data_IF_111689030681
#
_entry.id   IF_111689030681
#
_cell.length_a   1.000
_cell.length_b   1.000
_cell.length_c   1.000
_cell.angle_alpha   90.00
_cell.angle_beta   90.00
_cell.angle_gamma   90.00
#
_symmetry.space_group_name_H-M   'P 1'
#
loop_
_entity.id
_entity.type
_entity.pdbx_description
1 polymer ?
#
# COMPACT_ATOMS: atom_id res chain seq x y z
N UNK A 1 16.15 23.84 -7.35
CA UNK A 1 17.83 23.54 -8.26
C UNK A 1 19.04 23.82 -7.77
N UNK A 2 19.55 24.50 -6.56
CA UNK A 2 20.51 24.68 -5.98
C UNK A 2 20.67 23.33 -5.15
N UNK A 3 19.87 23.15 -4.09
CA UNK A 3 19.85 21.73 -3.38
C UNK A 3 20.07 20.75 -3.56
N UNK A 4 19.51 20.84 -5.06
CA UNK A 4 19.79 19.33 -5.97
C UNK A 4 21.32 18.71 -6.87
N UNK A 5 21.45 19.99 -7.76
CA UNK A 5 22.92 20.15 -7.73
C UNK A 5 24.22 20.11 -6.60
N UNK A 6 23.23 20.51 -5.22
CA UNK A 6 24.21 20.09 -4.12
C UNK A 6 24.36 18.45 -3.68
N UNK A 7 23.11 18.14 -4.07
CA UNK A 7 22.68 16.87 -3.58
C UNK A 7 23.91 15.75 -4.71
N UNK A 8 23.21 16.37 -6.51
CA UNK A 8 23.90 15.41 -7.06
C UNK A 8 25.69 15.71 -7.04
N UNK A 9 26.14 16.67 -6.74
CA UNK A 9 27.85 17.18 -6.08
C UNK A 9 28.49 15.98 -5.12
N UNK A 10 27.58 15.68 -4.36
CA UNK A 10 27.91 14.98 -2.82
C UNK A 10 27.60 13.45 -3.71
N UNK A 11 27.03 13.17 -4.36
CA UNK A 11 27.35 11.66 -5.06
C UNK A 11 27.91 11.51 -6.24
N UNK A 12 28.82 12.55 -6.81
CA UNK A 12 29.62 12.30 -7.71
C UNK A 12 30.56 11.37 -7.77
N UNK A 13 30.85 11.02 -6.50
CA UNK A 13 32.45 10.71 -6.48
C UNK A 13 31.61 8.32 -6.27
N UNK A 14 30.28 8.67 -6.31
CA UNK A 14 30.07 7.15 -6.47
C UNK A 14 29.42 7.02 -8.14
N UNK A 15 29.53 8.16 -8.78
CA UNK A 15 28.88 7.73 -10.06
C UNK A 15 29.85 6.85 -10.73
N UNK A 16 29.41 5.71 -11.52
CA UNK A 16 31.02 4.92 -11.88
C UNK A 16 31.24 5.71 -13.36
N UNK A 17 32.28 5.93 -13.50
CA UNK A 17 33.31 6.64 -14.80
C UNK A 17 33.25 7.99 -14.80
N UNK A 18 33.11 8.75 -13.71
CA UNK A 18 33.58 10.57 -14.09
C UNK A 18 34.36 11.35 -13.10
N UNK A 19 35.32 11.24 -13.01
CA UNK A 19 36.31 12.67 -12.14
C UNK A 19 35.95 13.55 -13.14
N UNK A 20 35.04 14.49 -12.07
CA UNK A 20 35.01 16.13 -12.63
C UNK A 20 34.17 16.03 -13.82
N UNK A 21 33.16 16.97 -13.25
CA UNK A 21 32.39 18.00 -15.10
C UNK A 21 31.86 17.18 -15.88
N UNK A 22 29.99 17.61 -15.91
CA UNK A 22 29.41 17.21 -16.47
C UNK A 22 27.70 17.01 -16.11
N UNK A 23 26.73 17.58 -16.91
CA UNK A 23 25.35 17.27 -16.04
C UNK A 23 24.93 16.03 -16.33
N UNK A 24 24.49 16.02 -15.00
CA UNK A 24 23.96 14.67 -14.83
C UNK A 24 22.67 14.24 -15.30
N UNK A 25 22.42 13.22 -15.82
CA UNK A 25 21.67 12.66 -17.29
C UNK A 25 20.57 12.00 -16.03
N UNK A 26 19.41 11.97 -16.17
CA UNK A 26 18.34 11.12 -15.42
C UNK A 26 18.62 9.95 -15.98
N UNK A 27 19.44 9.07 -15.28
CA UNK A 27 19.48 7.57 -15.46
C UNK A 27 20.44 7.11 -14.98
N UNK A 28 21.47 7.50 -13.90
CA UNK A 28 22.56 6.68 -13.39
C UNK A 28 22.10 5.62 -12.30
N UNK A 29 22.44 4.46 -12.23
CA UNK A 29 22.10 3.63 -11.08
C UNK A 29 23.59 3.85 -10.52
N UNK A 30 23.20 4.69 -9.15
CA UNK A 30 24.48 4.06 -7.98
C UNK A 30 24.88 2.75 -7.54
N UNK A 31 26.15 2.79 -8.00
CA UNK A 31 26.33 0.85 -6.91
C UNK A 31 26.37 1.37 -5.80
N UNK A 32 26.06 0.78 -4.97
CA UNK A 32 25.97 0.77 -3.68
C UNK A 32 27.36 1.66 -2.79
N UNK A 33 26.55 2.99 -1.70
CA UNK A 33 27.26 3.27 -0.98
C UNK A 33 28.65 2.75 -0.36
N UNK A 34 30.08 3.14 -0.56
CA UNK A 34 30.82 1.82 0.65
C UNK A 34 30.20 2.19 1.93
N UNK A 35 30.20 0.71 2.60
CA UNK A 35 30.37 0.61 4.22
C UNK A 35 30.79 1.83 5.23
N UNK A 36 31.80 2.35 4.33
CA UNK A 36 32.89 3.60 5.47
C UNK A 36 32.29 4.98 4.65
N UNK A 37 31.00 4.87 3.99
CA UNK A 37 30.74 6.20 3.37
C UNK A 37 30.58 7.43 4.66
N UNK A 38 30.95 7.72 5.89
CA UNK A 38 31.12 8.67 6.57
C UNK A 38 30.64 9.82 6.29
N UNK A 39 31.16 10.10 5.18
CA UNK A 39 30.93 11.93 4.27
C UNK A 39 29.19 12.28 4.24
N UNK A 40 28.28 10.86 3.33
CA UNK A 40 27.24 10.74 3.34
C UNK A 40 26.36 10.65 4.57
N UNK A 41 26.45 9.71 5.36
CA UNK A 41 25.95 9.82 6.71
C UNK A 41 26.20 10.50 7.65
N UNK A 42 27.32 11.34 7.41
CA UNK A 42 27.35 12.70 8.24
C UNK A 42 26.62 13.73 7.73
N UNK A 43 26.41 13.72 6.70
CA UNK A 43 25.60 14.79 5.50
C UNK A 43 23.68 14.42 5.98
N UNK A 44 23.19 13.11 5.93
CA UNK A 44 21.87 12.48 6.61
C UNK A 44 22.02 12.91 8.12
N UNK A 45 23.16 12.64 8.88
CA UNK A 45 22.94 12.77 10.37
C UNK A 45 22.60 14.33 10.56
N UNK A 46 23.39 15.50 9.62
CA UNK A 46 23.07 17.03 9.99
C UNK A 46 21.80 17.35 9.59
N UNK A 47 21.25 16.98 8.07
CA UNK A 47 19.96 17.04 8.18
C UNK A 47 18.81 16.72 8.86
N UNK A 48 18.96 15.40 9.53
CA UNK A 48 18.38 14.78 10.84
C UNK A 48 18.27 15.97 12.04
N UNK A 49 19.43 16.13 12.29
CA UNK A 49 19.63 17.17 13.77
C UNK A 49 18.88 18.41 13.12
N UNK A 50 19.13 18.87 11.95
CA UNK A 50 17.91 19.84 11.71
C UNK A 50 16.47 20.11 11.23
N UNK A 51 16.25 19.08 11.41
CA UNK A 51 14.59 18.84 11.51
C UNK A 51 14.17 18.48 12.79
N UNK A 52 15.86 17.77 13.59
CA UNK A 52 14.28 17.18 15.11
C UNK A 52 15.13 18.48 15.95
N UNK A 53 15.78 19.67 15.56
CA UNK A 53 16.20 20.42 16.96
C UNK A 53 15.84 21.90 16.28
N UNK A 54 15.26 21.58 15.05
CA UNK A 54 14.41 22.84 14.64
C UNK A 54 13.46 22.80 13.55
N UNK A 55 11.91 22.16 14.34
CA UNK A 55 11.08 21.95 13.85
C UNK A 55 10.34 22.71 12.86
N UNK A 56 10.20 23.94 13.48
CA UNK A 56 9.60 25.08 13.05
C UNK A 56 10.27 25.72 11.29
N UNK A 57 11.36 25.67 11.67
CA UNK A 57 12.82 26.40 10.35
C UNK A 57 11.81 25.80 9.34
N UNK A 58 11.86 26.59 8.24
CA UNK A 58 11.61 26.76 6.89
C UNK A 58 12.69 25.96 6.17
N UNK A 59 12.04 24.93 5.28
CA UNK A 59 12.58 23.96 3.83
C UNK A 59 13.92 25.27 3.51
N UNK A 60 13.70 26.17 2.75
CA UNK A 60 14.72 27.33 2.45
C UNK A 60 16.13 27.54 3.19
N UNK A 61 15.48 28.03 4.87
CA UNK A 61 16.43 28.52 5.62
C UNK A 61 17.07 27.06 6.00
N UNK A 62 16.67 25.86 6.33
CA UNK A 62 17.52 24.55 6.60
C UNK A 62 18.50 24.23 5.31
N UNK A 63 18.21 24.07 4.01
CA UNK A 63 18.82 23.91 2.69
C UNK A 63 20.05 25.51 3.01
N UNK A 64 19.82 26.12 2.94
CA UNK A 64 20.59 27.58 3.35
C UNK A 64 21.64 27.04 4.40
N UNK A 65 21.61 26.81 6.06
CA UNK A 65 22.04 26.19 6.92
C UNK A 65 22.97 25.06 6.34
N UNK A 66 22.68 24.07 5.82
CA UNK A 66 23.21 22.90 5.32
C UNK A 66 24.27 23.64 4.21
N UNK A 67 24.20 24.30 3.11
CA UNK A 67 25.27 24.99 2.70
C UNK A 67 26.41 25.80 3.37
N UNK A 68 25.93 26.64 3.93
CA UNK A 68 26.55 27.19 5.00
C UNK A 68 27.73 26.37 5.57
N UNK A 69 27.21 25.53 6.61
CA UNK A 69 27.72 23.84 7.07
C UNK A 69 28.74 23.54 6.48
N UNK A 70 28.66 22.92 4.92
CA UNK A 70 29.16 22.11 4.39
C UNK A 70 29.89 22.85 3.25
N UNK A 71 29.75 23.69 2.92
CA UNK A 71 30.80 24.40 1.41
C UNK A 71 31.53 25.59 1.54
N UNK A 72 32.13 25.34 2.80
CA UNK A 72 33.41 26.24 3.16
C UNK A 72 33.18 27.54 2.99
N UNK A 73 31.69 28.02 3.13
CA UNK A 73 31.40 29.31 3.01
C UNK A 73 31.52 30.90 3.70
N UNK A 74 31.86 30.23 4.75
CA UNK A 74 32.47 31.41 5.59
C UNK A 74 33.84 31.61 5.55
N UNK A 75 34.93 30.42 4.86
CA UNK A 75 35.81 30.69 5.03
C UNK A 75 36.17 31.30 3.50
N UNK A 76 35.37 30.40 2.12
CA UNK A 76 35.62 31.60 1.49
C UNK A 76 34.93 32.81 1.23
N UNK A 77 33.73 33.31 2.38
CA UNK A 77 32.97 34.99 2.36
C UNK A 77 34.49 35.21 3.20
N UNK A 78 35.51 34.79 3.67
CA UNK A 78 36.84 35.77 4.47
C UNK A 78 37.93 35.82 3.96
N UNK A 79 37.44 35.38 2.74
CA UNK A 79 38.99 35.27 1.50
C UNK A 79 38.92 36.18 0.70
N UNK A 80 37.43 37.12 0.57
CA UNK A 80 36.77 38.19 -0.23
C UNK A 80 37.32 39.56 0.38
N UNK A 81 36.94 40.31 -0.39
CA UNK A 81 37.19 42.28 -0.12
C UNK A 81 36.06 42.48 0.99
N UNK A 82 36.06 43.46 1.44
CA UNK A 82 34.78 44.20 2.67
C UNK A 82 33.65 44.46 1.64
N UNK A 83 34.37 45.49 0.63
CA UNK A 83 33.39 45.43 -0.64
C UNK A 83 32.98 44.52 -1.22
N UNK A 84 33.57 43.34 -1.27
CA UNK A 84 33.03 42.48 -2.66
C UNK A 84 31.76 41.48 -1.55
N UNK A 85 32.37 41.41 0.00
CA UNK A 85 31.08 40.66 0.98
C UNK A 85 30.31 42.02 1.09
N UNK A 86 30.09 42.65 1.31
CA UNK A 86 29.21 44.08 1.32
C UNK A 86 28.27 43.60 0.09
N UNK A 87 28.58 43.66 -1.48
CA UNK A 87 27.99 43.22 -2.33
C UNK A 87 27.33 42.17 -2.31
N UNK A 88 27.68 41.06 -1.97
CA UNK A 88 27.17 39.95 -1.56
C UNK A 88 26.30 39.62 -0.70
N UNK A 89 26.38 40.47 0.35
CA UNK A 89 25.14 40.13 1.17
C UNK A 89 23.73 41.37 0.75
N UNK A 90 24.22 42.01 0.29
CA UNK A 90 23.24 42.65 -0.21
C UNK A 90 22.50 42.20 -1.29
N UNK A 91 23.02 41.27 -2.20
CA UNK A 91 22.51 40.40 -3.15
C UNK A 91 21.27 39.33 -2.42
N UNK A 92 22.39 39.13 -1.76
CA UNK A 92 21.44 37.59 -1.00
C UNK A 92 20.12 38.85 -0.02
N UNK A 93 20.21 39.66 -0.01
CA UNK A 93 18.65 39.81 1.03
C UNK A 93 17.88 40.56 0.01
N UNK A 94 18.44 41.24 -1.09
CA UNK A 94 17.22 41.46 -2.27
C UNK A 94 16.70 40.00 -2.64
N UNK A 95 17.31 39.12 -2.41
CA UNK A 95 16.51 37.48 -3.06
C UNK A 95 15.29 37.52 -2.31
N UNK A 96 15.24 37.29 -0.89
CA UNK A 96 14.75 36.84 0.11
C UNK A 96 13.26 36.92 0.07
N UNK A 97 12.35 38.15 -0.68
CA UNK A 97 10.97 37.97 -1.17
C UNK A 97 10.75 37.17 -2.32
N UNK A 98 11.58 36.79 -3.15
CA UNK A 98 11.29 35.74 -4.24
C UNK A 98 11.39 34.29 -3.89
N UNK A 99 12.55 34.10 -3.17
CA UNK A 99 12.48 32.67 -2.10
C UNK A 99 11.28 32.56 -1.47
N UNK A 100 10.72 33.44 -0.61
CA UNK A 100 9.07 33.17 0.10
C UNK A 100 8.21 33.11 -0.70
N UNK A 101 8.41 34.03 -1.53
CA UNK A 101 6.69 33.26 -2.77
C UNK A 101 7.18 32.17 -3.43
N UNK A 102 8.26 31.70 -3.95
CA UNK A 102 8.73 30.18 -4.67
C UNK A 102 8.79 29.31 -3.14
N UNK A 103 8.79 29.44 -2.50
CA UNK A 103 8.51 28.13 -1.35
C UNK A 103 6.67 28.21 -0.80
N UNK A 104 6.18 29.47 -1.09
CA UNK A 104 4.70 29.42 -0.81
C UNK A 104 4.16 29.06 -1.84
N UNK A 105 4.25 28.61 -2.75
CA UNK A 105 4.05 28.11 -4.31
C UNK A 105 4.04 26.58 -4.26
N UNK A 106 5.83 26.49 -3.65
CA UNK A 106 6.18 24.87 -3.77
C UNK A 106 5.24 24.43 -2.57
N UNK A 107 4.80 24.32 -1.59
CA UNK A 107 3.86 24.46 -0.39
C UNK A 107 2.33 23.97 -0.48
N UNK A 108 2.03 24.91 -1.66
CA UNK A 108 0.50 24.56 -2.22
C UNK A 108 0.72 23.64 -3.12
N UNK A 109 1.96 23.79 -3.99
CA UNK A 109 1.40 22.71 -5.37
C UNK A 109 1.97 21.06 -4.37
N UNK A 110 2.60 21.08 -3.42
CA UNK A 110 2.95 20.05 -2.10
C UNK A 110 1.38 19.47 -1.68
N UNK A 111 1.00 20.28 -1.46
CA UNK A 111 -0.54 20.18 -0.78
C UNK A 111 -1.40 19.14 -1.48
N UNK A 112 -1.34 19.60 -2.93
CA UNK A 112 -2.56 19.59 -3.44
C UNK A 112 -1.82 18.17 -4.20
N UNK A 113 -0.64 17.89 -4.42
CA UNK A 113 -0.30 16.51 -4.73
C UNK A 113 -0.55 15.31 -3.83
N UNK A 114 -0.27 15.31 -2.19
CA UNK A 114 -0.14 14.69 -1.33
C UNK A 114 -1.90 14.87 -1.27
N UNK A 115 -3.30 15.52 -1.97
CA UNK A 115 -4.45 15.69 -1.84
C UNK A 115 -4.62 14.28 -2.86
N UNK A 116 -4.38 14.84 -3.96
CA UNK A 116 -4.70 14.02 -5.37
C UNK A 116 -4.23 12.61 -4.71
N UNK A 117 -3.15 12.25 -4.43
CA UNK A 117 -2.52 10.69 -4.38
C UNK A 117 -3.45 10.23 -3.36
N UNK A 118 -3.88 10.89 -2.72
CA UNK A 118 -4.87 10.47 -1.08
C UNK A 118 -6.10 10.16 -1.76
N UNK A 119 -6.71 10.88 -2.32
CA UNK A 119 -7.80 10.67 -3.41
C UNK A 119 -7.49 9.69 -4.39
N UNK A 120 -6.54 9.31 -5.14
CA UNK A 120 -6.26 8.15 -6.04
C UNK A 120 -6.65 6.87 -4.84
N UNK A 121 -5.68 6.82 -3.48
CA UNK A 121 -5.47 5.88 -3.18
C UNK A 121 -6.61 5.32 -2.07
N UNK A 122 -8.03 6.62 -2.07
CA UNK A 122 -9.15 6.53 -1.55
C UNK A 122 -9.99 5.47 -2.74
N UNK A 123 -10.05 6.57 -4.17
CA UNK A 123 -11.03 5.66 -5.20
C UNK A 123 -10.49 3.98 -5.45
N UNK A 124 -9.00 3.91 -5.31
CA UNK A 124 -8.92 2.44 -5.45
C UNK A 124 -9.35 1.68 -4.24
N UNK A 125 -9.19 2.01 -3.08
CA UNK A 125 -9.62 1.24 -1.66
C UNK A 125 -11.10 0.94 -2.26
N UNK A 126 -11.66 1.84 -2.49
CA UNK A 126 -13.72 2.03 -2.86
C UNK A 126 -13.77 0.70 -3.72
N UNK A 127 -12.91 1.12 -5.26
CA UNK A 127 -12.93 -0.47 -6.02
C UNK A 127 -12.78 -1.31 -5.38
N UNK A 128 -11.92 -1.85 -4.90
CA UNK A 128 -11.09 -2.98 -4.44
C UNK A 128 -12.69 -3.61 -3.51
N UNK A 129 -13.34 -2.69 -2.47
CA UNK A 129 -13.90 -3.17 -1.70
C UNK A 129 -15.02 -3.47 -2.42
N UNK A 130 -15.71 -2.45 -3.45
CA UNK A 130 -16.62 -2.68 -4.52
C UNK A 130 -16.58 -4.03 -5.63
N UNK A 131 -15.21 -4.26 -5.59
CA UNK A 131 -15.15 -5.69 -6.26
C UNK A 131 -15.53 -6.56 -5.49
N UNK A 132 -15.08 -7.05 -4.13
CA UNK A 132 -15.42 -8.36 -3.19
C UNK A 132 -16.92 -8.08 -3.12
N UNK A 133 -17.58 -6.96 -2.53
CA UNK A 133 -19.05 -7.00 -2.53
C UNK A 133 -19.49 -7.60 -3.66
N UNK A 134 -19.04 -6.88 -4.41
CA UNK A 134 -20.13 -7.41 -5.98
C UNK A 134 -19.84 -8.86 -6.36
N UNK A 135 -18.25 -9.84 -5.88
CA UNK A 135 -18.22 -10.93 -6.15
C UNK A 135 -18.90 -11.52 -5.09
N UNK A 136 -19.36 -11.16 -3.89
CA UNK A 136 -20.48 -11.38 -2.97
C UNK A 136 -21.48 -11.75 -3.38
N UNK A 137 -22.25 -11.17 -3.64
CA UNK A 137 -23.40 -10.12 -4.25
C UNK A 137 -23.66 -11.86 -5.27
N UNK A 138 -22.80 -11.64 -6.12
CA UNK A 138 -22.69 -12.60 -7.21
C UNK A 138 -22.97 -14.07 -6.93
N UNK A 139 -21.97 -14.55 -5.97
CA UNK A 139 -22.34 -15.56 -5.31
C UNK A 139 -23.43 -16.42 -4.25
N UNK A 140 -24.26 -15.12 -3.80
CA UNK A 140 -25.55 -15.20 -3.42
C UNK A 140 -26.30 -15.58 -4.50
N UNK A 141 -26.67 -14.32 -5.10
CA UNK A 141 -27.25 -14.95 -6.43
C UNK A 141 -27.19 -15.80 -7.49
N UNK A 142 -26.08 -17.07 -7.25
CA UNK A 142 -25.47 -18.31 -8.34
C UNK A 142 -26.33 -19.13 -7.16
N UNK A 143 -26.37 -19.15 -6.19
CA UNK A 143 -26.44 -20.29 -5.39
C UNK A 143 -28.41 -19.95 -4.91
N UNK A 144 -28.65 -19.09 -4.88
CA UNK A 144 -30.25 -18.58 -4.72
C UNK A 144 -31.44 -19.54 -5.64
N UNK A 145 -30.84 -19.76 -7.20
CA UNK A 145 -31.11 -20.34 -7.46
C UNK A 145 -31.15 -21.36 -7.78
N UNK A 146 -30.56 -22.34 -7.41
CA UNK A 146 -30.39 -23.49 -6.79
C UNK A 146 -30.97 -23.98 -5.12
N UNK A 147 -30.91 -23.46 -4.33
CA UNK A 147 -30.49 -23.03 -2.79
C UNK A 147 -29.49 -23.43 -2.09
N UNK A 148 -29.91 -23.62 -0.78
CA UNK A 148 -28.77 -23.44 0.19
C UNK A 148 -28.50 -24.88 0.65
N UNK A 149 -27.31 -25.53 0.40
CA UNK A 149 -27.24 -27.21 1.00
C UNK A 149 -26.38 -27.00 2.59
N UNK A 150 -27.06 -27.07 3.00
CA UNK A 150 -26.45 -27.09 4.50
C UNK A 150 -26.21 -29.06 5.13
N UNK A 151 -27.09 -29.61 4.62
CA UNK A 151 -26.32 -30.85 4.77
C UNK A 151 -26.11 -31.98 3.89
N UNK A 152 -25.22 -33.18 3.85
CA UNK A 152 -24.60 -34.26 3.06
C UNK A 152 -25.53 -34.54 2.21
N UNK A 153 -27.27 -35.28 2.78
CA UNK A 153 -28.14 -35.51 1.98
C UNK A 153 -28.45 -34.98 1.31
N UNK A 154 -28.46 -33.45 1.63
CA UNK A 154 -29.16 -32.17 0.63
C UNK A 154 -28.30 -32.67 -0.93
N UNK A 155 -27.22 -32.62 -0.85
CA UNK A 155 -26.47 -32.89 -2.18
C UNK A 155 -26.97 -33.67 -3.12
N UNK A 156 -27.67 -34.73 -2.75
CA UNK A 156 -28.31 -35.53 -3.79
C UNK A 156 -29.74 -34.67 -4.22
N UNK A 157 -30.49 -34.65 -3.52
CA UNK A 157 -31.41 -33.72 -3.31
C UNK A 157 -31.54 -32.40 -4.41
N UNK A 158 -30.18 -31.82 -4.53
CA UNK A 158 -30.23 -30.80 -5.17
C UNK A 158 -29.17 -31.00 -6.87
N UNK A 159 -28.94 -32.68 -6.82
CA UNK A 159 -28.24 -32.84 -8.30
C UNK A 159 -29.36 -33.64 -9.66
N UNK A 160 -30.03 -34.34 -8.09
CA UNK A 160 -30.69 -35.33 -8.67
C UNK A 160 -32.04 -34.98 -10.05
N UNK A 161 -32.48 -33.83 -10.16
CA UNK A 161 -33.53 -32.70 -10.88
C UNK A 161 -32.81 -32.25 -12.22
N UNK A 162 -31.43 -32.25 -11.81
CA UNK A 162 -30.81 -31.35 -12.77
C UNK A 162 -29.98 -31.85 -13.90
N UNK A 163 -29.63 -31.27 -15.15
CA UNK A 163 -29.06 -31.65 -16.20
C UNK A 163 -27.37 -31.86 -15.88
N UNK A 164 -26.72 -32.52 -16.05
CA UNK A 164 -25.09 -32.95 -15.88
C UNK A 164 -24.34 -31.54 -15.65
N UNK A 165 -24.62 -30.95 -17.01
CA UNK A 165 -23.80 -29.74 -17.17
C UNK A 165 -24.38 -28.69 -16.34
N UNK A 166 -25.39 -28.56 -15.88
CA UNK A 166 -25.96 -27.81 -14.19
C UNK A 166 -25.54 -28.01 -13.44
N UNK A 167 -25.85 -29.43 -12.62
CA UNK A 167 -25.14 -30.20 -11.95
C UNK A 167 -23.48 -29.74 -11.19
N UNK A 168 -22.96 -29.55 -12.07
CA UNK A 168 -21.72 -28.67 -12.16
C UNK A 168 -21.39 -27.34 -12.11
N UNK A 169 -22.51 -26.32 -12.35
CA UNK A 169 -22.63 -25.25 -12.35
C UNK A 169 -23.13 -24.89 -10.46
N UNK A 170 -24.15 -25.93 -10.03
CA UNK A 170 -24.62 -25.93 -8.96
C UNK A 170 -23.73 -26.28 -7.81
N UNK A 171 -22.94 -27.17 -8.20
CA UNK A 171 -21.94 -27.72 -7.21
C UNK A 171 -20.86 -26.17 -7.11
N UNK A 172 -20.14 -25.59 -7.97
CA UNK A 172 -19.09 -24.23 -8.02
C UNK A 172 -20.22 -23.60 -7.42
N UNK A 173 -21.59 -22.86 -7.70
CA UNK A 173 -22.04 -21.75 -7.09
C UNK A 173 -21.93 -22.15 -5.00
N UNK A 174 -22.53 -23.44 -5.10
CA UNK A 174 -22.26 -23.92 -3.42
C UNK A 174 -20.49 -23.23 -2.95
N UNK A 175 -20.00 -23.95 -3.67
CA UNK A 175 -18.29 -23.94 -3.19
C UNK A 175 -18.09 -22.39 -3.19
N UNK A 176 -18.39 -21.05 -4.12
CA UNK A 176 -17.80 -20.29 -4.22
C UNK A 176 -18.91 -19.34 -3.04
N UNK A 177 -20.43 -20.05 -2.69
CA UNK A 177 -20.90 -19.08 -1.56
C UNK A 177 -20.25 -19.44 -0.37
N UNK A 178 -19.48 -20.79 0.02
CA UNK A 178 -19.23 -20.88 1.21
C UNK A 178 -17.62 -19.69 1.10
N UNK A 179 -16.79 -19.94 -0.16
CA UNK A 179 -15.47 -19.08 0.09
C UNK A 179 -16.06 -17.55 0.38
N UNK A 180 -17.18 -16.95 -0.57
CA UNK A 180 -17.20 -15.61 -0.83
C UNK A 180 -18.23 -14.95 -0.05
N UNK A 181 -19.25 -15.71 0.39
CA UNK A 181 -20.68 -14.56 0.99
C UNK A 181 -20.75 -15.12 2.73
N UNK A 182 -20.01 -16.67 2.58
CA UNK A 182 -19.67 -17.29 4.64
C UNK A 182 -18.98 -16.69 4.64
N UNK A 183 -17.58 -16.49 4.11
CA UNK A 183 -16.37 -16.78 4.59
C UNK A 183 -16.00 -17.33 5.08
N UNK A 184 -16.08 -18.93 4.67
CA UNK A 184 -15.80 -20.38 5.71
C UNK A 184 -14.25 -20.29 5.06
N UNK A 185 -13.35 -20.22 6.35
CA UNK A 185 -11.87 -20.88 6.23
C UNK A 185 -11.80 -21.99 5.81
N UNK A 186 -11.09 -22.24 5.12
CA UNK A 186 -10.45 -23.44 4.26
C UNK A 186 -10.04 -24.61 4.99
N UNK A 187 -10.85 -25.96 5.25
CA UNK A 187 -10.03 -26.83 5.99
C UNK A 187 -9.04 -27.33 5.60
N UNK A 188 -8.73 -27.34 3.76
CA UNK A 188 -7.81 -27.98 3.24
C UNK A 188 -7.38 -27.01 2.33
N UNK A 189 -6.02 -26.97 1.74
CA UNK A 189 -5.44 -26.24 0.88
C UNK A 189 -6.08 -26.69 -0.52
N UNK A 190 -6.40 -24.99 -0.87
CA UNK A 190 -6.60 -24.96 -2.42
C UNK A 190 -8.44 -25.83 -2.55
N UNK A 191 -9.00 -25.85 -1.49
CA UNK A 191 -10.08 -26.48 -1.37
C UNK A 191 -11.12 -25.93 -2.20
N UNK A 192 -10.97 -24.37 -2.41
CA UNK A 192 -11.91 -23.27 -3.05
C UNK A 192 -11.58 -23.55 -4.64
N UNK A 193 -10.24 -23.99 -4.58
CA UNK A 193 -9.51 -23.59 -6.27
C UNK A 193 -10.29 -24.64 -7.08
N UNK A 194 -11.59 -23.72 -8.13
CA UNK A 194 -12.20 -24.97 -8.92
C UNK A 194 -11.82 -25.36 -10.46
N UNK A 195 -10.59 -25.30 -10.60
CA UNK A 195 -9.74 -25.66 -11.77
C UNK A 195 -8.34 -26.39 -11.23
N UNK A 196 -7.89 -27.53 -12.07
CA UNK A 196 -6.73 -27.95 -12.26
C UNK A 196 -5.80 -28.12 -13.41
N UNK A 197 -4.81 -27.95 -13.31
CA UNK A 197 -3.51 -27.60 -14.40
C UNK A 197 -4.60 -26.89 -15.63
N UNK A 198 -5.10 -25.65 -16.09
CA UNK A 198 -5.99 -24.74 -16.25
C UNK A 198 -7.56 -25.43 -16.92
N UNK A 199 -8.05 -26.80 -16.44
CA UNK A 199 -8.92 -27.63 -16.88
C UNK A 199 -9.99 -27.39 -15.95
N UNK A 200 -11.07 -27.23 -16.12
CA UNK A 200 -12.46 -27.59 -14.82
C UNK A 200 -12.33 -29.00 -14.25
N UNK A 201 -12.47 -28.67 -12.82
CA UNK A 201 -12.66 -29.72 -11.86
C UNK A 201 -14.13 -30.74 -12.57
N UNK A 202 -13.58 -32.31 -12.29
CA UNK A 202 -15.22 -32.93 -12.48
C UNK A 202 -16.15 -32.77 -11.36
N UNK A 203 -17.00 -32.95 -11.83
CA UNK A 203 -18.22 -33.52 -10.82
C UNK A 203 -18.18 -34.12 -9.36
N UNK A 204 -17.36 -35.15 -9.87
CA UNK A 204 -17.30 -36.33 -8.74
C UNK A 204 -16.30 -35.26 -7.57
N UNK A 205 -15.05 -34.52 -8.18
CA UNK A 205 -14.06 -33.79 -7.44
C UNK A 205 -14.89 -32.39 -6.76
N UNK A 206 -15.53 -31.77 -7.59
CA UNK A 206 -16.57 -30.76 -6.56
C UNK A 206 -17.47 -31.48 -5.61
N UNK A 207 -18.22 -32.73 -5.86
CA UNK A 207 -18.99 -32.79 -4.73
C UNK A 207 -17.89 -33.29 -3.32
N UNK A 208 -16.96 -34.08 -3.48
CA UNK A 208 -16.01 -34.61 -2.82
C UNK A 208 -15.72 -33.23 -1.89
N UNK A 209 -15.75 -32.14 -2.53
CA UNK A 209 -14.60 -30.80 -2.10
C UNK A 209 -15.90 -30.09 -1.11
N UNK A 210 -17.60 -30.31 -1.86
CA UNK A 210 -18.21 -29.87 -1.10
C UNK A 210 -19.22 -30.25 0.47
N UNK A 211 -18.77 -31.91 0.10
CA UNK A 211 -19.17 -32.68 1.53
C UNK A 211 -18.02 -31.90 2.43
N UNK A 212 -16.52 -32.60 2.37
CA UNK A 212 -15.65 -31.72 3.23
C UNK A 212 -16.16 -30.33 3.85
N UNK A 213 -16.30 -29.32 3.05
CA UNK A 213 -16.96 -28.03 3.61
C UNK A 213 -18.19 -28.03 4.34
N UNK A 214 -19.10 -29.18 3.83
CA UNK A 214 -20.03 -29.17 4.88
C UNK A 214 -19.78 -30.03 6.39
N UNK A 215 -18.65 -31.02 6.19
CA UNK A 215 -18.16 -31.68 7.29
C UNK A 215 -17.84 -30.85 8.52
N UNK A 216 -16.46 -29.75 8.03
CA UNK A 216 -15.99 -29.09 8.42
C UNK A 216 -16.96 -28.10 9.09
N UNK A 217 -18.21 -27.40 8.28
CA UNK A 217 -19.20 -26.09 9.34
C UNK A 217 -19.16 -27.03 10.13
N UNK A 218 -20.18 -28.18 9.90
CA UNK A 218 -21.03 -28.79 11.19
C UNK A 218 -20.36 -29.57 12.19
N UNK A 219 -18.97 -29.64 11.95
CA UNK A 219 -17.58 -29.46 13.38
C UNK A 219 -17.55 -28.31 13.88
N UNK A 220 -17.14 -27.32 13.43
CA UNK A 220 -17.34 -26.07 14.02
C UNK A 220 -18.71 -25.48 14.56
N UNK A 221 -19.86 -26.25 13.92
CA UNK A 221 -21.17 -25.70 15.20
C UNK A 221 -21.08 -26.76 16.24
N UNK A 222 -20.84 -28.14 16.20
CA UNK A 222 -20.45 -28.99 17.24
C UNK A 222 -20.26 -28.29 18.35
N UNK A 223 -18.88 -27.73 17.73
CA UNK A 223 -17.58 -27.13 18.97
C UNK A 223 -18.44 -26.07 19.53
N UNK A 224 -18.60 -24.91 18.98
CA UNK A 224 -19.40 -24.24 19.33
C UNK A 224 -20.69 -23.97 20.46
N UNK A 225 -20.81 -25.35 20.09
CA UNK A 225 -22.71 -25.81 21.03
C UNK A 225 -21.96 -26.03 22.22
N UNK A 226 -20.91 -27.13 22.55
CA UNK A 226 -20.52 -27.77 23.19
C UNK A 226 -19.58 -26.91 24.46
N UNK A 227 -19.22 -25.75 24.13
CA UNK A 227 -18.47 -24.61 25.06
C UNK A 227 -19.64 -23.92 25.95
N UNK A 228 -19.56 -24.08 27.10
CA UNK A 228 -20.62 -23.32 28.27
C UNK A 228 -20.77 -22.03 27.58
N UNK A 229 -21.60 -21.48 27.38
CA UNK A 229 -22.37 -19.96 26.76
C UNK A 229 -21.78 -19.03 27.80
N UNK A 230 -20.75 -18.76 28.72
CA UNK A 230 -20.07 -17.84 29.51
C UNK A 230 -18.89 -17.28 28.98
N UNK A 231 -18.33 -18.66 27.93
CA UNK A 231 -17.04 -18.51 27.34
C UNK A 231 -16.97 -18.04 25.75
N UNK A 232 -18.11 -18.07 25.28
CA UNK A 232 -18.56 -17.96 24.03
C UNK A 232 -18.88 -16.18 24.09
N UNK A 233 -17.51 -15.44 24.02
CA UNK A 233 -17.38 -14.57 23.15
C UNK A 233 -17.89 -14.45 21.90
N UNK A 234 -18.67 -13.89 21.86
CA UNK A 234 -19.99 -14.19 20.70
C UNK A 234 -19.01 -13.04 19.39
N UNK A 235 -18.71 -14.20 18.66
CA UNK A 235 -18.56 -14.84 17.31
C UNK A 235 -19.75 -15.17 16.76
N UNK A 236 -20.70 -14.23 17.16
CA UNK A 236 -21.71 -13.78 16.53
C UNK A 236 -20.93 -13.96 15.02
N UNK A 237 -21.54 -14.72 14.28
CA UNK A 237 -21.38 -14.17 12.23
C UNK A 237 -21.72 -13.55 11.94
N UNK A 238 -21.40 -11.83 12.05
CA UNK A 238 -21.54 -10.67 12.06
C UNK A 238 -21.99 -10.65 10.56
N UNK A 239 -23.29 -10.74 10.18
CA UNK A 239 -23.55 -10.22 9.17
C UNK A 239 -23.58 -8.62 9.23
N UNK A 240 -22.49 -8.15 8.35
CA UNK A 240 -22.27 -7.09 8.30
C UNK A 240 -23.41 -7.01 7.18
N UNK A 241 -24.57 -6.41 7.21
CA UNK A 241 -25.19 -5.24 6.41
C UNK A 241 -24.87 -3.88 7.19
N UNK A 242 -24.38 -3.75 5.35
CA UNK A 242 -24.04 -2.47 5.03
C UNK A 242 -25.11 -1.57 5.75
N UNK A 243 -25.14 -0.42 6.61
CA UNK A 243 -25.53 0.58 7.15
C UNK A 243 -25.20 1.35 7.30
N UNK A 244 -25.53 2.57 6.66
CA UNK A 244 -25.42 3.80 6.67
C UNK A 244 -25.63 4.25 8.15
N UNK A 245 -25.20 5.29 8.87
CA UNK A 245 -25.43 6.54 9.60
C UNK A 245 -24.28 6.94 10.04
N UNK A 246 -23.95 8.55 9.65
CA UNK A 246 -24.07 9.62 10.26
C UNK A 246 -24.00 9.82 12.03
N UNK A 247 -23.53 10.34 12.27
CA UNK A 247 -22.37 11.04 13.43
C UNK A 247 -21.43 11.73 13.43
#
# INVERSE_FOLDING_TARGET
EASQKYFEHMFEDFITDRKYSGEVSEGVSTRCASGTNRTIESGFSIVDRLFSQSPNMSIPRRCARLMVMRNHTMEWMASKSPEDRHSIVVAARSSVPSIRTENALWKKHLASEILKRAHEKERERVSKRAAVTMRRYKAVRDVASSGIVIDIAEISVLLDPLPATERVKALRAQIRFRERALLQPPPTDRIYVLSKEGKPLSEDELRRRLIILIEDDLRGMLITRSLPSSLIGCDKRRWLAGGSMVG
#
